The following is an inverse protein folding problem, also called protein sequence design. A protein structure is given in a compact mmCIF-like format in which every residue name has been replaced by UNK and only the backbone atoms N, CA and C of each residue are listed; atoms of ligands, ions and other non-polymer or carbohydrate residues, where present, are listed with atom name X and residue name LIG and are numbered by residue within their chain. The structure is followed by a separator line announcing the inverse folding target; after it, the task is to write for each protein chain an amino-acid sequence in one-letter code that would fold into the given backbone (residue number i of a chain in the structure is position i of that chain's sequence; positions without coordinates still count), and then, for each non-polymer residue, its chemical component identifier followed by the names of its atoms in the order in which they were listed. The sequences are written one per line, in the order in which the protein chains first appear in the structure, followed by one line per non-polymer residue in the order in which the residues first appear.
data_IF_843024483312
#
_entry.id   IF_843024483312
#
_cell.length_a   1.000
_cell.length_b   1.000
_cell.length_c   1.000
_cell.angle_alpha   90.00
_cell.angle_beta   90.00
_cell.angle_gamma   90.00
#
_symmetry.space_group_name_H-M   'P 1'
#
loop_
_entity.id
_entity.type
_entity.pdbx_description
1 polymer ?
#
# COMPACT_ATOMS: atom_id res chain seq x y z
N UNK A 1 3.34 15.51 -8.76
CA UNK A 1 3.29 14.45 -7.06
C UNK A 1 2.69 15.67 -6.44
N UNK A 2 1.44 15.67 -6.20
CA UNK A 2 0.83 16.77 -5.16
C UNK A 2 1.58 16.00 -3.46
N UNK A 3 2.18 16.23 -2.96
CA UNK A 3 3.05 17.00 -1.57
C UNK A 3 1.37 17.01 -0.90
N UNK A 4 1.45 16.51 0.57
CA UNK A 4 0.53 16.88 1.56
C UNK A 4 1.03 18.20 1.81
N UNK A 5 -0.53 19.07 1.68
CA UNK A 5 -0.29 20.86 1.84
C UNK A 5 0.59 21.31 2.48
N UNK A 6 0.27 20.41 4.18
CA UNK A 6 0.92 20.93 4.96
C UNK A 6 2.11 20.07 5.74
N UNK A 7 2.55 19.26 5.36
CA UNK A 7 3.59 18.21 5.76
C UNK A 7 4.51 18.18 4.58
N UNK A 8 4.04 18.63 3.42
CA UNK A 8 4.78 18.59 2.31
C UNK A 8 6.11 17.13 2.08
N UNK A 9 5.66 16.18 2.62
CA UNK A 9 5.83 14.97 2.31
C UNK A 9 4.79 14.33 1.81
N UNK A 10 5.13 12.81 0.91
CA UNK A 10 4.41 11.54 0.18
C UNK A 10 3.55 11.22 1.71
N UNK A 11 2.32 11.30 1.85
CA UNK A 11 1.07 10.72 2.47
C UNK A 11 0.12 9.45 1.97
N UNK A 12 0.10 8.67 3.03
CA UNK A 12 -1.32 7.79 2.87
C UNK A 12 -2.32 8.02 3.58
N UNK A 13 -3.30 8.59 3.10
CA UNK A 13 -4.59 8.25 4.00
C UNK A 13 -5.17 7.22 3.99
N UNK A 14 -5.84 7.03 5.56
CA UNK A 14 -6.89 5.83 5.48
C UNK A 14 -7.92 6.26 5.78
N UNK A 15 -9.30 6.47 5.45
CA UNK A 15 -10.54 7.04 6.12
C UNK A 15 -11.89 5.81 5.62
N UNK A 16 -12.74 6.20 6.90
CA UNK A 16 -14.24 5.76 6.20
C UNK A 16 -15.16 6.57 5.07
N UNK A 17 -15.45 6.05 4.43
CA UNK A 17 -15.91 6.21 3.30
C UNK A 17 -17.59 6.62 3.83
N UNK A 18 -18.25 6.58 5.03
CA UNK A 18 -19.18 6.44 5.08
C UNK A 18 -19.59 8.04 6.48
N UNK A 19 -20.22 9.05 5.91
CA UNK A 19 -20.07 10.09 6.52
C UNK A 19 -20.29 9.88 8.05
N UNK A 20 -19.66 10.75 8.86
CA UNK A 20 -19.66 10.34 10.31
C UNK A 20 -18.47 9.37 10.80
N UNK A 21 -18.28 8.66 10.16
CA UNK A 21 -17.71 7.69 10.25
C UNK A 21 -17.92 6.29 11.18
N UNK A 22 -17.37 5.01 11.07
CA UNK A 22 -18.17 3.89 11.56
C UNK A 22 -17.37 3.18 12.14
N UNK A 23 -15.74 3.57 12.19
CA UNK A 23 -14.92 3.17 12.92
C UNK A 23 -13.72 2.09 12.34
N UNK A 24 -13.91 2.14 11.24
CA UNK A 24 -13.29 1.25 10.64
C UNK A 24 -11.65 1.59 10.42
N UNK A 25 -11.87 3.01 10.10
CA UNK A 25 -10.23 3.40 10.50
C UNK A 25 -9.70 3.53 11.49
N UNK A 26 -10.70 3.41 12.82
CA UNK A 26 -9.97 3.40 13.96
C UNK A 26 -9.48 2.38 14.53
N UNK A 27 -10.17 1.14 14.01
CA UNK A 27 -9.80 -0.30 14.33
C UNK A 27 -8.67 -0.19 13.62
N UNK A 28 -8.62 0.10 12.18
CA UNK A 28 -7.06 -0.37 11.67
C UNK A 28 -6.09 0.35 12.44
N UNK A 29 -5.95 1.64 12.88
CA UNK A 29 -5.31 2.00 13.59
C UNK A 29 -4.25 1.06 14.43
N UNK A 30 -4.95 0.24 14.75
CA UNK A 30 -4.40 -0.79 15.90
C UNK A 30 -3.85 -1.53 15.30
N UNK A 31 -4.51 -2.03 14.68
CA UNK A 31 -3.99 -3.25 13.50
C UNK A 31 -3.18 -2.91 12.22
N UNK A 32 -2.68 -1.67 11.97
CA UNK A 32 -1.76 -1.26 11.06
C UNK A 32 -0.71 -2.18 10.68
N UNK A 33 -0.01 -2.60 11.74
CA UNK A 33 1.10 -3.55 11.25
C UNK A 33 0.45 -4.81 10.62
N UNK A 34 -0.52 -5.61 10.99
CA UNK A 34 -1.09 -6.51 10.66
C UNK A 34 -1.66 -6.34 9.38
N UNK A 35 -2.47 -5.22 8.97
CA UNK A 35 -2.90 -5.14 7.62
C UNK A 35 -0.99 -4.91 7.00
N UNK A 36 -0.29 -3.95 6.89
CA UNK A 36 0.98 -3.75 6.00
C UNK A 36 1.45 -5.42 5.68
N UNK A 37 1.45 -6.36 6.91
CA UNK A 37 1.61 -8.02 6.56
C UNK A 37 0.84 -8.52 5.78
N UNK A 38 -0.45 -8.43 5.88
CA UNK A 38 -1.00 -8.63 4.60
C UNK A 38 -1.05 -8.37 3.61
N UNK A 39 -1.03 -7.23 3.15
CA UNK A 39 -0.66 -6.21 2.30
C UNK A 39 0.64 -6.79 1.17
N UNK A 40 1.37 -6.73 1.95
CA UNK A 40 2.97 -7.27 1.85
C UNK A 40 3.05 -9.34 1.06
N UNK A 41 1.87 -9.64 2.07
CA UNK A 41 1.71 -11.08 1.41
C UNK A 41 1.14 -11.69 0.39
N UNK A 42 -0.33 -10.47 -0.06
CA UNK A 42 -1.18 -10.45 -1.11
C UNK A 42 -0.21 -10.06 -2.25
N UNK A 43 0.70 -8.86 -2.17
CA UNK A 43 1.41 -8.48 -2.97
C UNK A 43 2.72 -9.82 -3.84
N UNK A 44 3.32 -10.01 -2.80
CA UNK A 44 4.94 -11.47 -2.94
C UNK A 44 3.57 -12.90 -3.60
N UNK A 45 2.80 -13.04 -3.03
CA UNK A 45 1.69 -13.94 -3.18
C UNK A 45 1.25 -14.06 -4.64
N UNK A 46 1.20 -13.18 -5.05
CA UNK A 46 0.55 -12.83 -6.81
C UNK A 46 1.62 -13.53 -7.58
N UNK A 47 0.67 -14.67 -8.20
CA UNK A 47 1.66 -15.07 -9.61
C UNK A 47 1.14 -14.79 -11.02
N UNK A 48 1.06 -13.09 -10.88
CA UNK A 48 0.79 -12.36 -12.41
C UNK A 48 1.99 -12.87 -13.00
N UNK A 49 1.85 -12.64 -14.60
CA UNK A 49 2.91 -12.77 -15.31
C UNK A 49 3.31 -11.23 -15.69
N UNK A 50 2.65 -9.95 -15.28
CA UNK A 50 2.93 -8.82 -15.87
C UNK A 50 3.79 -8.38 -14.77
N UNK A 51 5.01 -7.78 -15.21
CA UNK A 51 6.27 -7.43 -14.29
C UNK A 51 5.61 -6.20 -13.41
N UNK A 52 5.18 -5.10 -14.08
CA UNK A 52 4.41 -4.05 -13.22
C UNK A 52 3.22 -4.56 -12.31
N UNK A 53 2.68 -5.46 -12.20
CA UNK A 53 1.37 -5.74 -11.69
C UNK A 53 0.25 -5.74 -12.18
N UNK A 54 -0.69 -6.45 -11.66
CA UNK A 54 -2.04 -6.72 -11.92
C UNK A 54 -3.72 -6.25 -11.28
N UNK A 55 -4.93 -6.89 -11.57
CA UNK A 55 -5.84 -6.23 -10.78
C UNK A 55 -6.05 -6.96 -9.28
N UNK A 56 -5.25 -8.50 -9.28
CA UNK A 56 -5.44 -8.96 -8.24
C UNK A 56 -4.18 -8.70 -7.12
N UNK A 57 -3.32 -7.54 -7.33
CA UNK A 57 -2.42 -7.29 -6.51
C UNK A 57 -2.32 -5.63 -6.18
N UNK A 58 -1.57 -4.99 -6.69
CA UNK A 58 -1.54 -3.29 -7.15
C UNK A 58 -2.46 -3.02 -7.71
N UNK A 59 -3.18 -2.76 -8.41
CA UNK A 59 -4.03 -2.20 -9.40
C UNK A 59 -5.55 -2.20 -8.31
N UNK A 60 -6.02 -0.58 -8.29
CA UNK A 60 -6.76 -0.59 -7.96
C UNK A 60 -8.24 0.22 -9.08
N UNK A 61 -9.20 -0.34 -8.79
CA UNK A 61 -10.78 0.10 -9.92
C UNK A 61 -10.83 1.49 -9.31
N UNK A 62 -10.76 1.88 -8.35
CA UNK A 62 -10.87 3.10 -7.86
C UNK A 62 -9.72 4.21 -8.48
N UNK A 63 -9.23 4.06 -8.92
CA UNK A 63 -7.72 4.71 -8.83
C UNK A 63 -7.72 5.85 -9.77
N UNK A 64 -7.29 7.50 -9.25
CA UNK A 64 -7.77 8.06 -10.26
C UNK A 64 -6.46 8.81 -10.88
N UNK A 65 -5.52 8.35 -11.25
CA UNK A 65 -4.42 8.54 -12.44
C UNK A 65 -4.69 7.26 -13.48
N UNK A 66 -5.64 6.36 -13.44
CA UNK A 66 -5.43 5.56 -14.35
C UNK A 66 -4.27 4.05 -13.98
N UNK A 67 -4.36 4.13 -12.63
CA UNK A 67 -2.92 2.72 -12.38
C UNK A 67 -1.54 3.53 -13.24
N UNK A 68 -1.16 4.69 -13.39
CA UNK A 68 -0.08 4.84 -13.98
C UNK A 68 1.01 6.01 -13.56
N UNK A 69 1.87 5.55 -13.13
CA UNK A 69 2.83 3.97 -13.69
C UNK A 69 2.14 3.06 -12.44
N UNK A 70 1.88 1.80 -13.02
CA UNK A 70 1.96 0.74 -12.43
C UNK A 70 3.58 0.43 -11.94
N UNK A 71 3.69 -0.23 -10.39
CA UNK A 71 4.68 -0.48 -9.91
C UNK A 71 4.76 -1.81 -9.28
N UNK A 72 4.66 -2.96 -9.30
CA UNK A 72 5.00 -4.40 -8.23
C UNK A 72 6.11 -3.98 -7.24
N UNK A 73 7.00 -3.48 -7.95
CA UNK A 73 8.66 -3.72 -7.22
C UNK A 73 8.65 -2.79 -5.98
N UNK A 74 8.19 -1.42 -6.24
CA UNK A 74 8.30 -0.25 -5.78
C UNK A 74 7.12 -0.40 -4.44
N UNK A 75 6.00 -1.30 -4.96
CA UNK A 75 5.18 -1.21 -3.70
C UNK A 75 5.62 -2.40 -2.72
N UNK A 76 6.27 -3.61 -3.37
CA UNK A 76 6.98 -4.72 -2.09
C UNK A 76 8.12 -3.34 -1.71
N UNK A 77 9.10 -2.52 -2.02
CA UNK A 77 10.02 -2.25 -1.54
C UNK A 77 9.20 -0.94 -0.67
N UNK A 78 8.56 -0.40 -0.62
CA UNK A 78 7.45 0.66 0.20
C UNK A 78 7.17 -0.19 1.33
N UNK A 79 6.46 -0.96 0.88
CA UNK A 79 5.80 -2.02 2.07
C UNK A 79 7.20 -3.08 2.85
N UNK A 80 8.31 -3.36 2.35
CA UNK A 80 9.67 -3.91 3.10
C UNK A 80 9.61 -2.78 4.12
N UNK A 81 10.04 -1.85 3.81
CA UNK A 81 10.87 -0.73 4.61
C UNK A 81 9.82 -0.10 5.67
N UNK A 82 8.18 0.26 5.33
CA UNK A 82 7.57 0.52 6.56
C UNK A 82 7.21 -0.77 7.53
N UNK A 83 7.74 -2.04 7.13
CA UNK A 83 8.05 -3.04 8.13
C UNK A 83 9.76 -2.72 9.20
N UNK A 84 10.17 -2.01 8.83
CA UNK A 84 12.01 -1.98 8.87
C UNK A 84 12.47 -3.87 8.52
N UNK A 85 11.69 -4.15 7.68
CA UNK A 85 12.05 -5.65 7.20
C UNK A 85 13.67 -5.46 6.22
N UNK A 86 14.99 -5.55 6.75
CA UNK A 86 15.97 -4.72 6.29
C UNK A 86 16.29 -6.03 5.49
N UNK A 87 16.86 -5.90 3.97
CA UNK A 87 17.31 -7.08 3.27
C UNK A 87 19.00 -7.44 3.63
N UNK A 88 19.57 -7.37 5.29
CA UNK A 88 20.45 -7.86 5.71
C UNK A 88 20.22 -9.52 5.78
N UNK A 89 21.20 -10.05 5.08
CA UNK A 89 21.09 -11.60 4.95
C UNK A 89 20.81 -12.47 3.91
N UNK A 90 21.16 -11.89 2.77
CA UNK A 90 21.27 -12.61 1.59
C UNK A 90 22.63 -12.73 1.22
N UNK A 91 23.44 -13.87 1.88
CA UNK A 91 24.56 -14.40 1.92
C UNK A 91 24.44 -15.50 0.77
#
# INVERSE_FOLDING_TARGET
IDFDPVKQQPIIYVYDAFRGGIGISEQLYFHLIDLLHLSLKLIESCSCKTDNGCPACVMSPKCGNNNDPLDKEGALFLLRKLLNINQENIN
#
